data_IF_224785417036
#
_entry.id   IF_224785417036
#
_cell.length_a   1.000
_cell.length_b   1.000
_cell.length_c   1.000
_cell.angle_alpha   90.00
_cell.angle_beta   90.00
_cell.angle_gamma   90.00
#
_symmetry.space_group_name_H-M   'P 1'
#
loop_
_entity.id
_entity.type
_entity.pdbx_description
1 polymer ?
#
# COMPACT_ATOMS: atom_id res chain seq x y z
N UNK A 1 -9.20 20.83 4.07
CA UNK A 1 -9.74 20.65 2.96
C UNK A 1 -10.85 19.85 2.58
N UNK A 2 -11.81 20.12 1.95
CA UNK A 2 -12.69 19.13 1.53
C UNK A 2 -12.31 18.53 0.20
N UNK A 3 -12.94 17.14 -0.42
CA UNK A 3 -11.94 16.12 -1.24
C UNK A 3 -13.25 16.13 -1.83
N UNK A 4 -13.22 17.42 -2.63
CA UNK A 4 -13.97 17.17 -3.97
C UNK A 4 -14.09 16.04 -5.34
N UNK A 5 -15.12 15.72 -5.81
CA UNK A 5 -15.20 14.86 -7.14
C UNK A 5 -14.00 15.40 -8.00
N UNK A 6 -13.73 16.39 -8.51
CA UNK A 6 -12.25 16.85 -9.48
C UNK A 6 -11.24 16.06 -8.66
N UNK A 7 -10.98 16.60 -6.81
CA UNK A 7 -10.07 16.15 -6.54
C UNK A 7 -9.55 14.75 -6.52
N UNK A 8 -10.52 13.61 -6.65
CA UNK A 8 -10.69 12.50 -6.56
C UNK A 8 -10.09 11.90 -7.66
N UNK A 9 -11.17 12.79 -8.86
CA UNK A 9 -10.66 12.11 -10.28
C UNK A 9 -9.19 12.49 -10.52
N UNK A 10 -8.31 13.63 -10.09
CA UNK A 10 -7.49 13.89 -10.40
C UNK A 10 -6.39 13.28 -9.86
N UNK A 11 -6.40 12.62 -8.58
CA UNK A 11 -5.73 11.66 -7.98
C UNK A 11 -5.63 10.27 -8.42
N UNK A 12 -7.26 9.90 -9.17
CA UNK A 12 -6.70 8.90 -9.65
C UNK A 12 -6.16 8.88 -11.07
N UNK A 13 -6.19 10.14 -11.73
CA UNK A 13 -5.61 9.81 -13.14
C UNK A 13 -4.04 10.18 -12.64
N UNK A 14 -3.92 10.43 -11.80
CA UNK A 14 -2.18 10.69 -11.33
C UNK A 14 -2.03 9.46 -11.03
N UNK A 15 -2.21 8.41 -10.74
CA UNK A 15 -2.26 6.72 -10.06
C UNK A 15 -2.47 6.04 -11.38
N UNK A 16 -2.90 6.46 -12.45
CA UNK A 16 -2.92 5.84 -13.64
C UNK A 16 -2.07 5.98 -14.46
N UNK A 17 -1.21 7.60 -14.51
CA UNK A 17 -0.34 8.04 -15.37
C UNK A 17 0.83 7.72 -14.42
N UNK A 18 0.92 7.01 -13.31
CA UNK A 18 2.43 6.46 -13.12
C UNK A 18 2.23 5.46 -13.49
N UNK A 19 1.46 4.60 -13.57
CA UNK A 19 1.72 3.09 -13.67
C UNK A 19 1.43 3.31 -15.22
N UNK A 20 1.46 4.10 -16.08
CA UNK A 20 1.17 3.96 -17.42
C UNK A 20 2.55 4.28 -17.91
N UNK A 21 3.69 5.27 -16.87
CA UNK A 21 5.10 5.77 -17.01
C UNK A 21 6.13 4.54 -16.77
N UNK A 22 5.28 3.74 -15.36
CA UNK A 22 6.35 2.97 -15.60
C UNK A 22 6.37 1.65 -16.38
N UNK A 23 4.69 1.54 -16.78
CA UNK A 23 4.46 0.01 -18.23
C UNK A 23 5.53 0.52 -19.74
N UNK A 24 4.81 1.94 -19.81
CA UNK A 24 5.71 2.34 -21.06
C UNK A 24 7.52 1.87 -20.50
N UNK A 25 7.90 2.67 -19.93
CA UNK A 25 9.26 2.15 -19.63
C UNK A 25 9.50 0.82 -19.72
N UNK A 26 8.92 -0.12 -19.36
CA UNK A 26 9.26 -1.60 -19.41
C UNK A 26 8.99 -1.85 -20.37
N UNK A 27 8.05 -1.87 -21.24
CA UNK A 27 7.65 -1.85 -22.57
C UNK A 27 8.96 -1.61 -23.64
N UNK A 28 9.37 -0.39 -23.22
CA UNK A 28 10.72 0.41 -24.47
C UNK A 28 12.15 -0.66 -23.86
N UNK A 29 12.24 -1.43 -22.40
CA UNK A 29 13.68 -1.55 -21.91
C UNK A 29 13.45 -2.90 -21.64
N UNK A 30 12.84 -4.15 -22.89
CA UNK A 30 12.54 -5.32 -22.69
C UNK A 30 11.48 -5.83 -22.05
N UNK A 31 10.55 -5.28 -22.14
CA UNK A 31 9.37 -5.91 -22.03
C UNK A 31 8.42 -5.51 -20.81
N UNK A 32 7.20 -5.89 -20.98
CA UNK A 32 6.91 -5.62 -19.71
C UNK A 32 6.61 -7.10 -18.66
N UNK A 33 6.79 -6.74 -17.53
CA UNK A 33 7.60 -7.82 -16.83
C UNK A 33 6.32 -8.31 -15.88
N UNK A 34 6.52 -9.70 -15.83
CA UNK A 34 5.93 -10.45 -15.04
C UNK A 34 5.98 -11.55 -13.61
N UNK A 35 5.64 -11.25 -12.64
CA UNK A 35 5.66 -12.37 -11.05
C UNK A 35 5.32 -13.12 -10.79
N UNK A 36 5.84 -14.24 -10.51
CA UNK A 36 5.15 -15.49 -9.67
C UNK A 36 4.26 -15.08 -8.31
N UNK A 37 3.30 -15.42 -8.18
CA UNK A 37 2.35 -14.74 -6.67
C UNK A 37 3.33 -15.18 -6.15
N UNK A 38 3.26 -14.61 -4.94
CA UNK A 38 4.82 -15.39 -3.74
C UNK A 38 6.04 -15.42 -4.03
N UNK A 39 6.30 -15.34 -5.44
CA UNK A 39 7.79 -15.93 -5.76
C UNK A 39 7.92 -17.63 -5.92
N UNK A 40 6.74 -18.19 -6.18
CA UNK A 40 6.07 -19.64 -6.09
C UNK A 40 6.38 -19.52 -7.62
N UNK A 41 6.80 -20.15 -8.75
CA UNK A 41 6.46 -21.01 -10.16
C UNK A 41 5.51 -21.95 -10.16
N UNK A 42 5.04 -22.42 -9.16
CA UNK A 42 3.51 -23.24 -8.96
C UNK A 42 2.41 -22.77 -9.24
N UNK A 43 2.65 -21.11 -8.83
CA UNK A 43 1.47 -20.05 -8.44
C UNK A 43 1.27 -19.46 -9.92
N UNK A 44 -0.04 -18.75 -10.47
CA UNK A 44 -0.27 -17.75 -11.13
C UNK A 44 0.90 -17.09 -11.53
N UNK A 45 1.33 -16.67 -12.79
CA UNK A 45 2.37 -15.46 -13.06
C UNK A 45 0.81 -14.01 -13.81
N UNK A 46 1.73 -13.14 -12.83
CA UNK A 46 0.77 -11.44 -12.69
C UNK A 46 1.58 -10.91 -13.80
N UNK A 47 1.12 -9.97 -14.53
CA UNK A 47 1.59 -9.16 -15.61
C UNK A 47 1.53 -7.94 -15.18
N UNK A 48 2.58 -7.43 -15.16
CA UNK A 48 2.29 -5.65 -15.06
C UNK A 48 1.65 -4.67 -16.02
N UNK A 49 0.65 -5.49 -16.62
CA UNK A 49 -0.22 -4.58 -17.27
C UNK A 49 -1.15 -4.24 -16.54
N UNK A 50 -1.36 -4.97 -15.54
CA UNK A 50 -2.63 -5.38 -14.92
C UNK A 50 -2.44 -3.78 -13.95
N UNK A 51 -1.47 -3.49 -13.35
CA UNK A 51 -1.40 -2.39 -12.78
C UNK A 51 -1.75 -0.70 -13.25
N UNK A 52 -2.12 -0.79 -14.67
CA UNK A 52 -2.87 0.47 -15.36
C UNK A 52 -3.98 0.34 -14.98
N UNK A 53 -5.03 -1.16 -14.79
CA UNK A 53 -6.05 -1.17 -14.15
C UNK A 53 -6.06 -1.12 -12.72
N UNK A 54 -5.53 -2.08 -11.95
CA UNK A 54 -5.44 -2.24 -10.38
C UNK A 54 -5.11 -0.63 -9.46
N UNK A 55 -3.85 -0.29 -10.17
CA UNK A 55 -3.92 1.12 -8.94
C UNK A 55 -4.87 2.44 -8.94
N UNK A 56 -5.17 3.23 -10.69
CA UNK A 56 -6.26 4.05 -10.66
C UNK A 56 -7.73 2.91 -9.64
N UNK A 57 -7.78 1.82 -9.79
CA UNK A 57 -8.92 0.71 -8.50
C UNK A 57 -8.86 1.27 -7.18
N UNK A 58 -7.36 0.97 -6.37
CA UNK A 58 -7.10 1.18 -5.46
C UNK A 58 -7.48 2.47 -4.92
N UNK A 59 -6.74 3.50 -6.28
CA UNK A 59 -6.80 4.92 -5.49
C UNK A 59 -8.28 5.34 -5.62
N UNK A 60 -8.98 4.65 -6.32
CA UNK A 60 -10.58 5.64 -6.59
C UNK A 60 -11.33 4.66 -4.78
N UNK A 61 -11.33 3.78 -5.05
CA UNK A 61 -11.62 2.99 -3.89
C UNK A 61 -11.02 3.94 -2.58
N UNK A 62 -9.85 3.81 -2.55
CA UNK A 62 -9.42 4.50 -1.12
C UNK A 62 -9.84 6.40 -0.75
N UNK A 63 -10.09 6.48 -2.21
CA UNK A 63 -10.46 8.33 -2.03
C UNK A 63 -11.72 8.22 -1.77
N UNK A 64 -12.73 7.47 -1.98
CA UNK A 64 -14.18 7.21 -1.70
C UNK A 64 -14.32 7.26 0.19
N UNK A 65 -13.12 6.06 0.68
CA UNK A 65 -13.03 6.05 1.89
C UNK A 65 -12.62 7.44 2.38
N UNK A 66 -11.67 8.02 2.47
CA UNK A 66 -10.59 9.26 2.80
C UNK A 66 -12.01 10.71 2.44
N UNK A 67 -12.74 10.44 1.13
CA UNK A 67 -13.75 11.37 1.52
C UNK A 67 -15.07 11.73 2.36
N UNK A 68 -15.33 10.36 3.26
CA UNK A 68 -15.94 10.06 4.28
C UNK A 68 -15.44 11.00 5.98
N UNK A 69 -14.08 11.15 5.65
CA UNK A 69 -13.49 11.97 6.90
C UNK A 69 -13.51 13.03 6.70
N UNK A 70 -13.97 13.93 5.51
CA UNK A 70 -14.25 15.31 5.78
C UNK A 70 -14.59 16.00 6.67
N UNK A 71 -13.61 17.32 7.21
CA UNK A 71 -12.39 18.11 6.38
C UNK A 71 -11.45 16.83 6.29
N UNK A 72 -10.71 16.49 5.14
CA UNK A 72 -9.14 15.86 4.87
C UNK A 72 -7.68 16.86 6.04
N UNK A 73 -8.24 16.21 6.74
CA UNK A 73 -6.48 16.30 8.25
C UNK A 73 -5.32 16.15 7.74
N UNK A 74 -4.34 16.72 8.46
CA UNK A 74 -3.04 16.74 8.63
C UNK A 74 -2.57 15.08 8.46
N UNK A 75 -3.29 14.17 9.35
CA UNK A 75 -3.51 13.08 9.55
C UNK A 75 -3.56 12.16 8.01
N UNK A 76 -3.84 12.40 7.18
CA UNK A 76 -4.15 11.68 5.99
C UNK A 76 -3.08 11.98 5.42
N UNK A 77 -2.47 13.00 4.93
CA UNK A 77 -1.48 13.24 4.24
C UNK A 77 0.13 12.57 4.87
N UNK A 78 0.11 12.69 6.85
CA UNK A 78 1.00 11.87 7.48
C UNK A 78 0.84 10.29 6.74
N UNK A 79 -0.54 9.94 6.95
CA UNK A 79 -0.64 8.60 6.41
C UNK A 79 -0.31 8.14 5.57
N UNK A 80 -0.87 9.07 4.54
CA UNK A 80 -0.19 8.87 2.89
C UNK A 80 1.51 8.60 2.84
N UNK A 81 2.02 9.71 3.24
CA UNK A 81 3.68 10.02 3.19
C UNK A 81 4.18 9.17 3.93
N UNK A 82 3.55 8.76 5.16
CA UNK A 82 4.51 7.43 5.53
C UNK A 82 4.44 6.08 4.87
N UNK A 83 2.95 5.72 4.72
CA UNK A 83 3.10 5.02 3.94
C UNK A 83 4.05 4.43 2.82
N UNK A 84 3.73 5.70 1.62
CA UNK A 84 5.13 5.89 0.54
C UNK A 84 6.64 5.94 1.08
N UNK A 85 6.92 6.72 1.99
CA UNK A 85 8.60 6.19 2.92
C UNK A 85 8.33 4.79 2.83
N UNK A 86 7.61 4.32 3.97
CA UNK A 86 8.14 2.88 4.03
C UNK A 86 7.57 1.74 2.77
N UNK A 87 6.95 2.06 1.84
CA UNK A 87 6.89 1.06 0.80
C UNK A 87 8.03 0.88 -0.14
N UNK A 88 8.87 3.03 -0.37
CA UNK A 88 10.13 2.74 -1.17
C UNK A 88 10.80 1.98 0.16
N UNK A 89 11.09 2.39 1.16
CA UNK A 89 12.01 1.53 1.79
C UNK A 89 12.19 0.06 1.94
N UNK A 90 10.93 -0.20 1.46
CA UNK A 90 10.79 -1.81 1.53
C UNK A 90 11.84 -2.36 0.16
N UNK A 91 10.65 -1.22 -0.72
CA UNK A 91 11.26 -1.67 -2.25
C UNK A 91 12.84 -1.79 -2.10
N UNK A 92 13.45 -0.69 -1.61
CA UNK A 92 14.97 -0.39 -1.29
C UNK A 92 15.66 -1.42 -0.83
N UNK A 93 15.16 -2.15 0.26
CA UNK A 93 15.73 -3.12 1.09
C UNK A 93 15.74 -4.50 0.49
N UNK A 94 14.32 -4.82 -0.44
CA UNK A 94 14.35 -5.91 -1.10
C UNK A 94 15.59 -5.97 -2.76
N UNK A 95 15.26 -5.08 -3.22
CA UNK A 95 16.69 -5.31 -4.31
C UNK A 95 18.13 -5.17 -3.49
N UNK A 96 18.73 -4.30 -2.09
CA UNK A 96 20.09 -4.21 -1.73
C UNK A 96 20.27 -5.01 -0.72
N UNK A 97 19.52 -5.26 0.38
CA UNK A 97 19.46 -6.50 1.27
C UNK A 97 18.65 -7.27 1.64
N UNK A 98 17.92 -8.19 0.91
CA UNK A 98 16.82 -9.15 0.87
C UNK A 98 16.64 -9.37 2.30
N UNK A 99 17.43 -9.88 3.35
CA UNK A 99 17.37 -10.35 4.29
C UNK A 99 16.52 -9.40 5.60
N UNK A 100 16.90 -8.48 5.21
CA UNK A 100 16.37 -7.03 6.06
C UNK A 100 14.48 -7.08 5.53
N UNK A 101 14.11 -7.24 5.11
CA UNK A 101 13.03 -7.13 3.77
C UNK A 101 11.78 -7.56 4.98
N UNK A 102 11.98 -8.91 5.09
CA UNK A 102 11.11 -9.23 6.36
C UNK A 102 11.03 -8.97 7.81
N UNK A 103 12.09 -8.36 8.00
CA UNK A 103 11.87 -7.93 9.12
C UNK A 103 11.56 -6.14 9.15
N UNK A 104 11.73 -5.73 7.96
CA UNK A 104 10.78 -4.28 8.11
C UNK A 104 9.25 -4.66 7.57
N UNK A 105 8.93 -5.57 7.19
CA UNK A 105 7.32 -5.94 7.29
C UNK A 105 6.96 -6.29 8.90
N UNK A 106 7.81 -7.63 9.50
CA UNK A 106 7.79 -7.50 10.43
C UNK A 106 7.30 -6.51 11.63
N UNK A 107 7.99 -5.71 11.60
CA UNK A 107 8.25 -4.02 12.21
C UNK A 107 6.77 -3.81 12.02
N UNK A 108 6.33 -3.81 10.97
CA UNK A 108 4.94 -3.06 11.33
C UNK A 108 3.90 -3.36 12.42
N UNK A 109 3.83 -5.06 12.01
CA UNK A 109 2.76 -5.51 13.48
C UNK A 109 2.99 -4.56 14.47
N UNK A 110 3.89 -4.85 15.17
CA UNK A 110 4.62 -4.28 15.65
C UNK A 110 3.69 -2.86 16.18
N UNK A 111 4.05 -2.16 15.14
CA UNK A 111 3.69 -0.76 15.00
C UNK A 111 2.20 -0.59 15.36
N UNK A 112 1.29 -1.51 14.35
CA UNK A 112 -0.04 -1.22 13.96
C UNK A 112 -0.89 -1.57 15.41
N UNK A 113 0.17 -1.67 16.68
CA UNK A 113 -0.26 -1.88 17.55
C UNK A 113 -0.70 -0.56 18.51
N UNK A 114 0.03 0.44 17.75
CA UNK A 114 0.05 1.54 18.51
C UNK A 114 -0.45 2.60 17.52
N UNK A 115 -0.43 2.56 16.28
CA UNK A 115 -0.62 3.21 15.25
C UNK A 115 -1.36 2.39 14.70
N UNK A 116 -2.65 3.46 13.72
CA UNK A 116 -3.36 2.80 12.66
C UNK A 116 -3.18 2.38 11.36
N UNK A 117 -2.37 1.69 11.44
CA UNK A 117 -1.80 1.29 10.00
C UNK A 117 -2.50 1.03 8.81
N UNK A 118 -3.41 0.40 9.35
CA UNK A 118 -4.93 0.15 8.84
C UNK A 118 -5.72 1.14 8.05
N UNK A 119 -5.43 2.41 7.99
CA UNK A 119 -6.10 3.25 7.61
C UNK A 119 -5.94 3.23 5.86
N UNK A 120 -6.71 3.15 5.09
CA UNK A 120 -6.28 3.94 3.25
C UNK A 120 -5.24 4.70 3.08
N UNK A 121 -5.12 5.67 3.63
CA UNK A 121 -4.10 6.71 3.40
C UNK A 121 -2.69 5.97 3.30
N UNK A 122 -2.02 5.27 4.60
CA UNK A 122 -1.21 4.70 4.79
C UNK A 122 -1.39 3.41 3.34
N UNK A 123 -2.19 2.77 3.29
CA UNK A 123 -2.26 1.23 2.05
C UNK A 123 -1.68 2.27 0.51
N UNK A 124 -2.56 3.08 0.36
CA UNK A 124 -2.68 4.25 -0.78
C UNK A 124 -0.93 4.89 -1.56
N UNK A 125 -0.58 5.04 -0.08
CA UNK A 125 0.80 5.47 -0.19
C UNK A 125 1.81 4.40 -0.61
N UNK A 126 1.66 3.46 0.51
CA UNK A 126 2.50 2.14 -0.14
C UNK A 126 2.32 1.51 -1.38
N UNK A 127 1.36 1.07 -1.80
CA UNK A 127 0.53 0.83 -3.02
C UNK A 127 1.86 1.71 -4.19
N UNK A 128 1.37 3.29 -3.71
CA UNK A 128 2.24 3.68 -4.74
C UNK A 128 3.68 3.90 -5.09
N UNK A 129 4.12 3.80 -3.84
CA UNK A 129 5.98 3.63 -4.48
C UNK A 129 6.56 1.91 -4.43
N UNK A 130 5.38 0.88 -4.22
CA UNK A 130 6.01 -0.33 -4.45
C UNK A 130 5.71 -0.60 -5.94
N UNK A 131 5.13 0.47 -6.81
CA UNK A 131 4.83 0.00 -7.96
C UNK A 131 6.26 -0.14 -9.03
N UNK A 132 7.26 0.29 -8.70
CA UNK A 132 8.49 0.10 -9.54
C UNK A 132 9.14 -1.27 -9.02
N UNK A 133 9.02 -1.47 -8.22
CA UNK A 133 9.74 -2.80 -7.42
C UNK A 133 8.73 -4.17 -7.86
N UNK A 134 7.45 -4.10 -7.77
CA UNK A 134 6.78 -5.26 -7.35
C UNK A 134 5.63 -4.73 -8.09
N UNK A 135 5.67 -4.28 -9.06
CA UNK A 135 4.35 -4.05 -10.06
C UNK A 135 2.84 -3.25 -9.11
N UNK A 136 1.66 -3.30 -9.79
CA UNK A 136 0.97 -2.66 -9.24
C UNK A 136 -0.12 -3.59 -9.07
N UNK A 137 0.50 -4.68 -9.18
CA UNK A 137 -0.90 -6.17 -8.65
C UNK A 137 -0.68 -6.75 -7.18
N UNK A 138 0.64 -7.20 -7.25
CA UNK A 138 1.28 -7.41 -6.10
C UNK A 138 1.28 -6.68 -4.38
N UNK A 139 1.48 -5.35 -5.06
CA UNK A 139 1.16 -4.63 -3.50
C UNK A 139 -0.16 -4.06 -3.28
N UNK A 140 -1.18 -4.31 -4.22
CA UNK A 140 -2.51 -3.81 -4.11
C UNK A 140 -2.99 -5.18 -3.48
N UNK A 141 -3.00 -5.70 -3.48
CA UNK A 141 -3.58 -7.50 -2.83
C UNK A 141 -3.12 -7.72 -1.69
N UNK A 142 -1.45 -7.83 -1.73
CA UNK A 142 -0.53 -7.84 -0.66
C UNK A 142 -1.14 -7.09 0.46
N UNK A 143 -1.20 -5.21 0.32
CA UNK A 143 -1.71 -4.16 0.82
C UNK A 143 -3.02 -4.47 1.85
N UNK A 144 -4.27 -5.12 0.64
CA UNK A 144 -5.36 -5.30 1.42
C UNK A 144 -5.34 -6.19 2.28
N UNK A 145 -4.31 -7.33 2.34
CA UNK A 145 -4.32 -8.50 3.17
C UNK A 145 -3.51 -7.82 4.77
N UNK A 146 -2.77 -6.82 4.51
CA UNK A 146 -1.55 -6.28 5.46
C UNK A 146 -3.19 -5.54 6.00
N UNK A 147 -3.71 -4.50 5.63
CA UNK A 147 -4.63 -3.63 5.61
C UNK A 147 -5.92 -4.51 6.91
N UNK A 148 -6.17 -5.43 6.54
CA UNK A 148 -6.88 -6.25 7.12
C UNK A 148 -6.54 -6.90 8.85
N UNK A 149 -5.46 -7.43 8.45
CA UNK A 149 -4.33 -7.68 9.63
C UNK A 149 -4.15 -6.51 10.85
N UNK A 150 -3.53 -5.54 10.18
CA UNK A 150 -3.36 -4.24 11.03
C UNK A 150 -4.93 -3.37 11.63
N UNK A 151 -5.78 -4.29 11.03
CA UNK A 151 -7.10 -3.42 11.46
C UNK A 151 -7.71 -4.64 12.64
N UNK A 152 -7.20 -5.79 12.55
CA UNK A 152 -7.51 -6.59 13.79
C UNK A 152 -6.55 -6.20 14.85
N UNK A 153 -5.26 -6.35 14.97
CA UNK A 153 -3.84 -5.91 15.63
C UNK A 153 -4.60 -4.70 16.62
N UNK A 154 -5.09 -3.62 15.55
CA UNK A 154 -5.46 -1.86 15.96
C UNK A 154 -6.85 -2.25 17.19
N UNK A 155 -7.66 -3.26 16.74
CA UNK A 155 -8.79 -2.51 17.29
C UNK A 155 -9.03 -4.05 18.06
N UNK A 156 -8.38 -5.15 18.31
CA UNK A 156 -8.81 -6.74 18.86
C UNK A 156 -7.19 -6.47 19.40
N UNK A 157 -6.18 -6.97 19.44
CA UNK A 157 -5.10 -7.28 19.91
C UNK A 157 -4.67 -6.31 20.70
N UNK A 158 -4.58 -5.18 20.98
CA UNK A 158 -4.80 -3.55 21.39
C UNK A 158 -5.76 -3.59 22.43
N UNK A 159 -6.68 -3.77 22.37
CA UNK A 159 -7.53 -3.67 23.45
C UNK A 159 -7.77 -5.04 24.09
N UNK A 160 -7.12 -6.06 23.87
CA UNK A 160 -7.16 -7.26 25.02
C UNK A 160 -5.42 -7.18 25.66
N UNK A 161 -4.75 -6.32 25.32
CA UNK A 161 -3.32 -5.98 25.83
C UNK A 161 -3.69 -5.13 27.33
N UNK A 162 -4.43 -4.13 26.43
CA UNK A 162 -5.10 -2.73 26.95
C UNK A 162 -5.76 -3.67 28.98
N UNK A 163 -6.49 -4.15 28.33
CA UNK A 163 -7.45 -4.83 29.43
C UNK A 163 -6.56 -6.00 30.02
N UNK A 164 -5.53 -6.47 29.82
CA UNK A 164 -4.73 -7.37 30.92
C UNK A 164 -4.05 -6.39 31.50
N UNK A 165 -2.88 -5.51 31.22
CA UNK A 165 -2.32 -4.57 31.66
C UNK A 165 -3.29 -4.27 33.00
N UNK A 166 -4.27 -3.09 32.42
CA UNK A 166 -5.43 -2.47 33.50
C UNK A 166 -5.50 -3.82 34.98
N UNK A 167 -5.82 -4.73 34.54
CA UNK A 167 -6.27 -5.60 35.86
C UNK A 167 -5.00 -6.17 36.60
N UNK A 168 -3.80 -5.43 36.68
CA UNK A 168 -2.46 -5.40 37.66
C UNK A 168 -2.25 -4.29 38.38
#
# INVERSE_FOLDING_TARGET
>A
MQLTNTNRLLITALFFLVALAVILYEHFNGGVASHYFLHDKNMPKLSNWWSLLTLPLAAWTGLIFISKKTPVTKQVYIGFIGGLLFGLLITVLFYTIPDLTSYGLLLTFGIALFIPLYTVEYYLGFVLSMIVGFGGVLPVVIGLVLLVIYAIEYHFIRRLFLSLISKF
#
